data_IF_617113259293
#
_entry.id   IF_617113259293
#
_cell.length_a   1.000
_cell.length_b   1.000
_cell.length_c   1.000
_cell.angle_alpha   90.00
_cell.angle_beta   90.00
_cell.angle_gamma   90.00
#
_symmetry.space_group_name_H-M   'P 1'
#
loop_
_entity.id
_entity.type
_entity.pdbx_description
1 polymer ?
#
# COMPACT_ATOMS: atom_id res chain seq x y z
N UNK A 1 13.33 -24.21 -30.20
CA UNK A 1 12.87 -25.47 -30.02
C UNK A 1 12.36 -25.56 -28.54
N UNK A 2 11.60 -25.50 -27.90
CA UNK A 2 10.88 -25.47 -26.07
C UNK A 2 10.35 -27.20 -26.91
N UNK A 3 11.27 -27.81 -26.03
CA UNK A 3 9.77 -29.61 -26.30
C UNK A 3 9.21 -29.05 -25.08
N UNK A 4 8.09 -29.55 -25.42
CA UNK A 4 6.81 -29.44 -24.86
C UNK A 4 7.01 -31.23 -24.08
N UNK A 5 6.37 -30.91 -22.87
CA UNK A 5 6.59 -32.33 -21.91
C UNK A 5 5.72 -33.18 -22.88
N UNK A 6 5.70 -34.60 -23.43
CA UNK A 6 5.18 -35.44 -23.79
C UNK A 6 4.07 -35.95 -22.77
N UNK A 7 2.70 -35.39 -23.10
CA UNK A 7 1.67 -35.87 -22.33
C UNK A 7 1.44 -37.34 -21.83
N UNK A 8 1.45 -37.77 -22.75
CA UNK A 8 1.71 -39.43 -22.36
C UNK A 8 2.17 -40.23 -21.43
N UNK A 9 4.25 -39.46 -21.12
CA UNK A 9 4.92 -39.80 -20.10
C UNK A 9 4.14 -39.00 -18.60
N UNK A 10 3.67 -38.15 -18.88
CA UNK A 10 3.63 -37.62 -17.50
C UNK A 10 2.21 -38.45 -16.28
N UNK A 11 1.27 -38.79 -17.92
CA UNK A 11 0.34 -39.47 -17.62
C UNK A 11 0.52 -41.10 -16.68
N UNK A 12 1.41 -41.77 -17.58
CA UNK A 12 2.00 -42.95 -17.06
C UNK A 12 2.75 -42.82 -15.83
N UNK A 13 3.87 -41.65 -15.06
CA UNK A 13 4.12 -41.52 -14.16
C UNK A 13 3.26 -41.01 -13.17
N UNK A 14 2.11 -40.11 -13.59
CA UNK A 14 0.97 -40.01 -12.43
C UNK A 14 0.39 -41.25 -11.87
N UNK A 15 0.57 -42.46 -12.90
CA UNK A 15 -0.59 -43.95 -12.78
C UNK A 15 0.64 -44.48 -11.77
N UNK A 16 1.63 -44.48 -12.19
CA UNK A 16 2.97 -45.36 -11.59
C UNK A 16 3.38 -44.94 -9.87
N UNK A 17 2.80 -43.52 -9.72
CA UNK A 17 2.90 -42.71 -8.38
C UNK A 17 2.69 -43.38 -7.05
N UNK A 18 3.71 -43.67 -5.89
CA UNK A 18 3.16 -44.79 -4.91
C UNK A 18 2.87 -43.91 -4.07
N UNK A 19 1.68 -43.75 -3.36
CA UNK A 19 1.61 -42.76 -2.30
C UNK A 19 2.37 -43.36 -0.83
N UNK A 20 2.46 -44.28 -0.70
CA UNK A 20 3.34 -44.83 0.18
C UNK A 20 4.72 -44.80 0.52
N UNK A 21 5.46 -44.43 -0.49
CA UNK A 21 7.07 -43.69 -0.82
C UNK A 21 6.72 -42.29 -0.33
N UNK A 22 5.91 -41.20 -0.24
CA UNK A 22 5.79 -40.23 0.20
C UNK A 22 6.36 -40.03 1.85
N UNK A 23 7.49 -38.96 1.86
CA UNK A 23 7.91 -39.00 3.50
C UNK A 23 6.66 -38.48 4.52
N UNK A 24 6.43 -38.22 5.66
CA UNK A 24 5.80 -38.58 6.38
C UNK A 24 6.52 -36.68 6.66
N UNK A 25 5.38 -35.36 6.35
CA UNK A 25 6.00 -33.99 7.15
C UNK A 25 4.79 -33.95 8.13
N UNK A 26 5.42 -33.41 9.03
CA UNK A 26 4.77 -33.25 10.23
C UNK A 26 4.43 -31.86 9.82
N UNK A 27 3.19 -31.42 9.45
CA UNK A 27 2.74 -29.82 9.31
C UNK A 27 2.62 -29.44 10.60
N UNK A 28 3.02 -28.25 10.87
CA UNK A 28 3.18 -27.05 11.63
C UNK A 28 2.14 -25.87 11.35
N UNK A 29 1.43 -25.79 11.85
CA UNK A 29 0.57 -24.39 12.26
C UNK A 29 1.38 -23.65 12.69
N UNK A 30 2.45 -22.35 12.08
CA UNK A 30 3.01 -21.60 12.94
C UNK A 30 1.78 -20.49 13.38
N UNK A 31 1.35 -20.70 14.95
CA UNK A 31 0.72 -19.45 15.44
C UNK A 31 1.74 -18.37 15.83
N UNK A 32 1.78 -17.61 15.42
CA UNK A 32 2.66 -16.20 16.24
C UNK A 32 1.35 -15.32 16.72
N UNK A 33 1.35 -15.07 17.73
CA UNK A 33 1.11 -14.46 18.51
C UNK A 33 1.76 -12.88 17.97
N UNK A 34 0.61 -11.62 17.43
CA UNK A 34 1.30 -10.27 17.44
C UNK A 34 2.25 -10.03 18.83
N UNK A 35 3.31 -9.73 18.59
CA UNK A 35 4.04 -8.92 19.75
C UNK A 35 3.57 -8.27 20.53
N UNK A 36 3.93 -7.55 21.92
CA UNK A 36 3.11 -6.49 22.72
C UNK A 36 3.59 -5.24 21.69
N UNK A 37 4.69 -5.11 21.05
CA UNK A 37 4.68 -3.74 20.51
C UNK A 37 4.03 -3.77 19.47
N UNK A 38 3.93 -4.60 18.55
CA UNK A 38 2.82 -4.54 17.22
C UNK A 38 1.67 -4.18 18.09
N UNK A 39 0.95 -4.28 18.73
CA UNK A 39 -0.29 -4.27 19.62
C UNK A 39 -0.70 -2.59 20.48
N UNK A 40 0.71 -2.38 20.59
CA UNK A 40 1.07 -0.48 21.33
C UNK A 40 0.69 -0.20 20.13
N UNK A 41 1.50 -0.44 18.88
CA UNK A 41 1.75 0.07 17.76
C UNK A 41 -0.29 0.41 16.69
N UNK A 42 -0.33 -0.75 16.23
CA UNK A 42 -1.62 -0.43 16.13
C UNK A 42 -2.76 0.59 16.71
N UNK A 43 -2.32 0.35 17.90
CA UNK A 43 -3.44 1.00 19.36
C UNK A 43 -3.08 2.60 18.90
N UNK A 44 -1.81 2.94 19.08
CA UNK A 44 -1.39 4.15 18.64
C UNK A 44 -1.77 5.07 17.52
N UNK A 45 -2.01 4.05 16.45
CA UNK A 45 -2.11 4.59 14.64
C UNK A 45 -3.42 4.85 15.19
N UNK A 46 -4.71 4.02 15.71
CA UNK A 46 -6.02 3.91 15.83
C UNK A 46 -6.29 5.08 16.28
N UNK A 47 -5.08 5.57 17.17
CA UNK A 47 -6.00 6.83 18.54
C UNK A 47 -5.42 7.89 17.34
N UNK A 48 -4.62 8.36 16.96
CA UNK A 48 -4.71 8.89 15.97
C UNK A 48 -5.27 9.51 14.54
N UNK A 49 -5.36 8.39 14.38
CA UNK A 49 -6.62 8.20 12.78
C UNK A 49 -7.70 8.61 13.29
N UNK A 50 -8.28 8.38 14.53
CA UNK A 50 -10.02 8.97 15.28
C UNK A 50 -9.66 10.33 15.64
N UNK A 51 -8.46 10.54 15.95
CA UNK A 51 -8.60 12.26 16.44
C UNK A 51 -8.69 12.83 15.15
N UNK A 52 -7.63 12.50 14.19
CA UNK A 52 -8.19 13.37 12.57
C UNK A 52 -9.14 13.46 12.04
N UNK A 53 -9.70 12.39 12.19
CA UNK A 53 -10.70 11.94 11.74
C UNK A 53 -12.32 12.98 12.65
N UNK A 54 -12.07 13.25 13.68
CA UNK A 54 -13.02 14.21 14.43
C UNK A 54 -12.63 15.44 13.81
N UNK A 55 -11.43 15.56 13.62
CA UNK A 55 -10.82 17.44 13.24
C UNK A 55 -10.97 17.99 14.31
N UNK A 56 -10.31 19.32 14.07
CA UNK A 56 -9.98 20.00 15.15
C UNK A 56 -10.65 21.92 15.05
N UNK A 57 -11.26 22.59 16.20
CA UNK A 57 -11.83 23.39 15.51
C UNK A 57 -10.91 24.62 15.49
N UNK A 58 -10.49 25.25 14.45
CA UNK A 58 -9.49 25.96 14.10
C UNK A 58 -9.80 27.20 14.34
N UNK A 59 -9.09 28.38 15.09
CA UNK A 59 -9.64 29.86 15.34
C UNK A 59 -9.69 30.15 13.20
N UNK A 60 -10.84 31.26 13.30
CA UNK A 60 -10.98 31.52 12.09
C UNK A 60 -9.73 33.14 11.55
N UNK A 61 -9.67 32.50 10.43
CA UNK A 61 -7.98 33.40 10.04
C UNK A 61 -8.13 33.82 8.75
N UNK A 62 -8.28 35.29 8.22
CA UNK A 62 -8.36 35.62 7.26
C UNK A 62 -6.59 35.51 6.37
N UNK A 63 -6.58 34.44 5.04
CA UNK A 63 -5.52 34.11 4.36
C UNK A 63 -5.59 35.45 3.62
N UNK A 64 -3.63 36.10 3.80
CA UNK A 64 -2.97 36.99 3.46
C UNK A 64 -2.07 36.36 1.96
N UNK A 65 -2.83 36.63 0.66
CA UNK A 65 -2.43 36.30 -0.66
C UNK A 65 -1.16 36.91 -0.40
N UNK A 66 -0.17 36.50 -0.43
CA UNK A 66 1.52 37.45 -0.71
C UNK A 66 1.54 37.96 -2.29
N UNK A 67 1.03 36.77 -3.18
CA UNK A 67 1.45 37.22 -4.67
C UNK A 67 -0.27 37.71 -5.36
N UNK A 68 -0.59 38.64 -4.88
CA UNK A 68 -1.60 39.21 -5.74
C UNK A 68 -1.13 38.88 -7.31
N UNK A 69 -2.61 38.37 -8.05
CA UNK A 69 -2.01 38.53 -9.56
C UNK A 69 -1.75 40.25 -10.23
N UNK A 70 -0.67 40.31 -11.20
CA UNK A 70 -0.40 41.83 -11.90
C UNK A 70 -2.05 42.09 -12.15
N UNK A 71 -2.21 43.43 -12.01
CA UNK A 71 -3.21 44.25 -12.01
C UNK A 71 -3.46 44.25 -13.61
N UNK A 72 -4.79 44.40 -14.47
CA UNK A 72 -4.88 44.71 -15.59
C UNK A 72 -3.86 46.16 -16.46
N UNK A 73 -3.81 46.59 -15.23
CA UNK A 73 -2.98 48.48 -15.25
C UNK A 73 -1.31 47.57 -15.38
N UNK A 74 -0.79 46.79 -14.27
CA UNK A 74 0.50 46.62 -14.16
C UNK A 74 0.73 45.94 -15.96
N UNK A 75 0.00 44.92 -16.44
CA UNK A 75 0.33 44.00 -17.77
C UNK A 75 0.52 45.36 -18.24
N UNK A 76 -0.73 46.21 -18.63
CA UNK A 76 -0.37 47.06 -19.43
C UNK A 76 0.91 48.26 -19.63
N UNK A 77 1.24 48.88 -18.71
CA UNK A 77 2.41 49.28 -18.20
C UNK A 77 3.42 48.22 -18.78
N UNK A 78 3.57 47.44 -18.58
CA UNK A 78 4.39 46.43 -19.15
C UNK A 78 4.63 46.28 -20.48
N UNK A 79 3.64 45.95 -21.07
CA UNK A 79 3.04 45.95 -22.43
C UNK A 79 3.88 47.27 -23.40
N UNK A 80 3.74 48.45 -22.73
CA UNK A 80 4.00 49.50 -23.35
C UNK A 80 5.47 50.04 -22.92
N UNK A 81 6.33 49.38 -22.40
CA UNK A 81 7.35 49.83 -21.83
C UNK A 81 8.15 48.87 -22.59
N UNK A 82 7.76 47.86 -23.72
CA UNK A 82 8.52 46.72 -24.39
C UNK A 82 8.59 47.60 -26.14
#
# INVERSE_FOLDING_TARGET
MSGEPDAKAVLKDISDFEKAKLQHVQTKEKYVLPTKDAIAQEKTEKQLLDEIEKGTQLKPTTPVEKNKLPTKADIEAEKSAK
#
